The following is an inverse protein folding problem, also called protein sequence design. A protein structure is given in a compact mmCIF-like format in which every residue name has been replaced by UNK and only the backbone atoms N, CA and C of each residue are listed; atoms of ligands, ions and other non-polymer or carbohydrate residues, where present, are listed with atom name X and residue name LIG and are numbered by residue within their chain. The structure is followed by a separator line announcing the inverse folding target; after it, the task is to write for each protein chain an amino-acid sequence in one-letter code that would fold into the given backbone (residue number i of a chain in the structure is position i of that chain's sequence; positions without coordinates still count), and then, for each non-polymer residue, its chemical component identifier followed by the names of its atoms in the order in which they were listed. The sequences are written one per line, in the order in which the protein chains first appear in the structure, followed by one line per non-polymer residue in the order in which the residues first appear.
data_IF_336720844907
#
_entry.id   IF_336720844907
#
_cell.length_a   1.000
_cell.length_b   1.000
_cell.length_c   1.000
_cell.angle_alpha   90.00
_cell.angle_beta   90.00
_cell.angle_gamma   90.00
#
_symmetry.space_group_name_H-M   'P 1'
#
loop_
_entity.id
_entity.type
_entity.pdbx_description
1 polymer ?
#
# COMPACT_ATOMS: atom_id res chain seq x y z
N UNK A 1 -20.14 -0.41 25.04
CA UNK A 1 -19.97 -1.47 24.69
C UNK A 1 -18.57 -1.88 24.35
N UNK A 2 -17.83 -2.11 25.69
CA UNK A 2 -16.31 -2.66 25.63
C UNK A 2 -15.69 -3.71 24.56
N UNK A 3 -15.73 -4.38 23.61
CA UNK A 3 -15.24 -5.27 23.03
C UNK A 3 -14.42 -5.49 23.93
N UNK A 4 -14.31 -6.98 24.43
CA UNK A 4 -13.27 -7.01 25.25
C UNK A 4 -11.96 -7.53 24.80
N UNK A 5 -10.86 -8.45 25.34
CA UNK A 5 -9.59 -7.75 25.07
C UNK A 5 -9.00 -9.23 23.47
N UNK A 6 -9.54 -8.77 22.43
CA UNK A 6 -9.63 -9.24 21.21
C UNK A 6 -8.58 -8.72 20.78
N UNK A 7 -7.81 -9.57 19.51
CA UNK A 7 -6.87 -9.21 18.60
C UNK A 7 -7.06 -7.57 18.32
N UNK A 8 -5.97 -7.15 18.55
CA UNK A 8 -6.00 -5.04 17.78
C UNK A 8 -6.14 -5.22 16.46
N UNK A 9 -5.44 -6.18 15.62
CA UNK A 9 -5.43 -6.43 14.08
C UNK A 9 -5.59 -7.63 13.83
N UNK A 10 -5.84 -8.11 12.81
CA UNK A 10 -5.92 -9.39 11.91
C UNK A 10 -4.41 -9.09 10.94
N UNK A 11 -3.61 -9.72 10.67
CA UNK A 11 -2.70 -10.48 9.70
C UNK A 11 -3.08 -11.41 8.92
N UNK A 12 -3.58 -11.33 7.76
CA UNK A 12 -3.21 -12.57 6.19
C UNK A 12 -1.83 -12.55 5.81
N UNK A 13 -1.41 -13.81 5.78
CA UNK A 13 -0.31 -13.53 5.04
C UNK A 13 -0.45 -15.20 4.03
N UNK A 14 0.13 -14.33 2.65
CA UNK A 14 -0.05 -15.37 1.44
C UNK A 14 -0.01 -14.65 0.03
N UNK A 15 -0.10 -15.56 -0.89
CA UNK A 15 0.80 -15.31 -2.16
C UNK A 15 -0.32 -14.74 -2.86
N UNK A 16 0.04 -13.64 -3.69
CA UNK A 16 -0.08 -12.82 -4.99
C UNK A 16 0.28 -12.85 -6.21
N UNK A 17 -0.24 -13.06 -6.97
CA UNK A 17 0.51 -12.68 -8.64
C UNK A 17 0.36 -11.37 -9.09
N UNK A 18 1.66 -10.88 -9.55
CA UNK A 18 1.58 -9.64 -10.09
C UNK A 18 0.80 -10.09 -11.98
N UNK A 19 2.08 -9.67 -12.54
CA UNK A 19 1.77 -10.00 -14.12
C UNK A 19 2.37 -11.62 -13.75
N UNK A 20 3.68 -12.23 -14.05
CA UNK A 20 4.55 -13.16 -13.63
C UNK A 20 4.67 -13.75 -12.68
N UNK A 21 5.30 -12.60 -12.12
CA UNK A 21 6.36 -13.27 -10.53
C UNK A 21 5.03 -13.62 -9.22
N UNK A 22 5.14 -14.43 -8.71
CA UNK A 22 4.68 -14.57 -7.41
C UNK A 22 5.03 -13.51 -6.05
N UNK A 23 4.23 -13.03 -5.45
CA UNK A 23 4.54 -12.64 -4.34
C UNK A 23 3.83 -13.18 -2.72
N UNK A 24 4.76 -13.37 -2.03
CA UNK A 24 3.96 -13.97 -0.52
C UNK A 24 4.18 -12.11 0.03
N UNK A 25 2.84 -11.73 0.43
CA UNK A 25 2.62 -10.48 1.29
C UNK A 25 1.86 -10.88 2.79
N UNK A 26 1.82 -10.05 3.13
CA UNK A 26 1.26 -9.66 4.29
C UNK A 26 0.27 -7.77 4.59
N UNK A 27 -1.71 -8.66 4.87
CA UNK A 27 -2.30 -7.46 4.57
C UNK A 27 -2.93 -7.85 6.58
N UNK A 28 -2.54 -6.58 6.93
CA UNK A 28 -2.80 -6.12 8.23
C UNK A 28 -4.39 -5.19 8.39
N UNK A 29 -4.95 -5.62 8.98
CA UNK A 29 -6.21 -4.63 9.23
C UNK A 29 -7.11 -4.75 10.90
N UNK A 30 -7.28 -3.69 11.27
CA UNK A 30 -8.03 -3.57 12.52
C UNK A 30 -9.38 -2.49 12.65
N UNK A 31 -10.04 -2.63 13.80
CA UNK A 31 -11.25 -1.96 13.23
C UNK A 31 -10.49 -0.34 13.76
N UNK A 32 -11.26 0.67 13.57
CA UNK A 32 -11.27 2.12 13.61
C UNK A 32 -11.47 2.14 15.06
N UNK A 33 -10.78 2.70 15.96
CA UNK A 33 -11.08 3.07 17.21
C UNK A 33 -10.68 4.50 17.45
N UNK A 34 -11.85 5.32 18.39
CA UNK A 34 -11.71 6.61 18.47
C UNK A 34 -10.53 7.00 19.06
N UNK A 35 -9.82 7.84 18.45
CA UNK A 35 -8.41 8.11 19.47
C UNK A 35 -6.80 7.56 19.25
N UNK A 36 -7.63 6.30 18.21
CA UNK A 36 -6.55 5.94 17.88
C UNK A 36 -5.76 5.74 16.40
N UNK A 37 -4.68 6.31 15.89
CA UNK A 37 -4.21 7.07 14.76
C UNK A 37 -3.15 5.65 13.86
N UNK A 38 -3.09 4.31 14.36
CA UNK A 38 -2.13 3.55 13.71
C UNK A 38 -2.93 2.86 13.04
N UNK A 39 -2.22 3.15 11.31
CA UNK A 39 -2.24 3.19 10.34
C UNK A 39 -3.26 1.41 9.81
N UNK A 40 -3.26 0.39 10.51
CA UNK A 40 -3.83 -0.57 10.35
C UNK A 40 -4.98 -0.12 10.60
N UNK A 41 -5.74 0.48 11.50
CA UNK A 41 -6.65 0.96 11.54
C UNK A 41 -7.58 2.35 10.74
N UNK A 42 -7.13 3.05 10.53
CA UNK A 42 -7.22 3.62 9.41
C UNK A 42 -7.60 2.91 8.13
N UNK A 43 -6.28 1.95 7.56
CA UNK A 43 -6.89 1.43 6.59
C UNK A 43 -6.25 -0.42 6.48
N UNK A 44 -6.19 -1.05 5.53
CA UNK A 44 -5.28 -2.20 5.34
C UNK A 44 -3.71 -1.91 4.60
N UNK A 45 -3.11 -2.31 5.97
CA UNK A 45 -2.04 -1.90 5.48
C UNK A 45 -1.16 -3.45 5.05
N UNK A 46 -0.94 -3.51 3.70
CA UNK A 46 -0.33 -4.15 2.59
C UNK A 46 1.44 -4.16 2.74
N UNK A 47 1.92 -5.45 2.99
CA UNK A 47 3.79 -5.13 2.54
C UNK A 47 3.95 -6.38 2.10
N UNK A 48 4.96 -6.32 0.99
CA UNK A 48 5.66 -7.69 0.34
C UNK A 48 6.65 -7.97 1.37
N UNK A 49 6.38 -9.33 1.37
CA UNK A 49 7.82 -9.65 1.83
C UNK A 49 8.29 -11.02 1.05
N UNK A 50 8.41 -11.60 0.02
CA UNK A 50 9.23 -12.28 -0.84
C UNK A 50 8.48 -11.99 -2.37
N UNK A 51 9.26 -11.81 -3.32
CA UNK A 51 10.58 -11.90 -3.01
C UNK A 51 10.88 -10.24 -2.79
N UNK A 52 11.93 -9.88 -2.01
CA UNK A 52 12.19 -8.42 -1.57
C UNK A 52 12.26 -7.47 -2.39
N UNK A 53 11.14 -6.35 -2.37
CA UNK A 53 11.24 -5.58 -3.15
C UNK A 53 13.00 -4.48 -3.52
N UNK A 54 13.09 -4.72 -4.86
CA UNK A 54 14.63 -4.00 -5.17
C UNK A 54 14.34 -2.05 -5.50
N UNK A 55 15.05 -1.84 -4.68
CA UNK A 55 14.74 -0.11 -4.63
C UNK A 55 16.11 0.06 -5.81
N UNK A 56 15.62 1.16 -6.53
CA UNK A 56 15.69 1.33 -7.76
C UNK A 56 15.95 3.16 -8.12
N UNK A 57 16.85 3.76 -7.19
CA UNK A 57 17.17 5.08 -7.44
C UNK A 57 17.72 5.56 -8.57
N UNK A 58 18.01 4.96 -9.88
CA UNK A 58 18.27 5.61 -10.98
C UNK A 58 16.70 5.17 -12.17
N UNK A 59 15.37 5.09 -11.48
CA UNK A 59 14.41 4.90 -12.23
C UNK A 59 13.93 6.16 -12.24
N UNK A 60 13.44 6.38 -13.48
CA UNK A 60 13.19 7.54 -14.36
C UNK A 60 11.52 8.53 -13.77
N UNK A 61 10.78 7.63 -13.06
CA UNK A 61 9.79 7.61 -12.14
C UNK A 61 9.85 6.98 -10.93
N UNK A 62 9.20 7.72 -9.73
CA UNK A 62 8.53 6.91 -8.68
C UNK A 62 10.36 6.46 -7.74
N UNK A 63 11.02 6.97 -8.07
CA UNK A 63 12.34 6.33 -7.52
C UNK A 63 12.46 7.06 -5.45
N UNK A 64 12.53 5.65 -4.74
CA UNK A 64 13.36 4.96 -4.85
C UNK A 64 12.17 3.18 -5.47
N UNK A 65 10.83 3.39 -4.66
CA UNK A 65 10.21 2.53 -4.81
C UNK A 65 8.94 3.65 -5.23
N UNK A 66 7.78 3.08 -5.82
CA UNK A 66 6.82 3.84 -6.19
C UNK A 66 5.11 3.31 -4.92
N UNK A 67 4.83 4.09 -5.22
CA UNK A 67 3.47 4.42 -4.45
C UNK A 67 3.75 3.17 -3.13
N UNK A 68 4.62 3.60 -2.32
CA UNK A 68 4.43 3.39 -1.09
C UNK A 68 4.99 4.07 0.05
N UNK A 69 4.12 4.11 1.56
CA UNK A 69 4.76 4.82 2.48
C UNK A 69 5.92 4.47 3.02
N UNK A 70 7.34 5.46 3.16
CA UNK A 70 8.66 5.25 3.25
C UNK A 70 8.24 4.98 4.92
N UNK A 71 9.01 3.62 5.22
CA UNK A 71 9.24 3.37 6.59
C UNK A 71 10.52 2.70 6.95
N UNK A 72 11.60 3.25 7.72
CA UNK A 72 12.64 3.21 8.40
C UNK A 72 12.27 1.82 9.15
N UNK A 73 13.37 0.97 9.53
CA UNK A 73 14.77 0.69 8.91
C UNK A 73 14.64 0.41 7.54
N UNK A 74 13.76 -0.58 7.00
CA UNK A 74 14.12 -1.01 5.68
C UNK A 74 13.00 -0.53 4.66
N UNK A 75 12.97 0.39 3.76
CA UNK A 75 12.24 1.04 2.87
C UNK A 75 11.14 -0.13 2.14
N UNK A 76 11.84 -1.49 2.05
CA UNK A 76 11.68 -2.62 1.40
C UNK A 76 10.17 -3.36 1.83
N UNK A 77 10.39 -3.13 3.12
CA UNK A 77 9.26 -3.09 3.86
C UNK A 77 8.34 -2.26 3.95
N UNK A 78 8.20 -1.13 3.53
CA UNK A 78 6.95 0.41 3.23
C UNK A 78 5.76 -0.49 2.92
N UNK A 79 4.92 -0.20 3.45
CA UNK A 79 3.69 -0.11 3.04
C UNK A 79 2.92 0.38 1.81
N UNK A 80 2.38 -0.76 1.12
CA UNK A 80 1.74 -0.40 -0.33
C UNK A 80 0.72 0.83 -0.18
N UNK A 81 0.97 2.37 -1.13
CA UNK A 81 -0.10 3.15 -1.48
C UNK A 81 -1.27 2.61 -2.41
N UNK A 82 -2.13 1.59 -2.04
CA UNK A 82 -3.20 0.82 -3.14
C UNK A 82 -4.57 1.77 -3.41
N UNK A 83 -4.64 3.05 -3.08
CA UNK A 83 -5.67 3.50 -3.01
C UNK A 83 -6.09 5.02 -2.49
N UNK A 84 -6.71 5.93 -3.27
CA UNK A 84 -6.89 7.16 -2.72
C UNK A 84 -7.68 7.38 -1.91
N UNK A 85 -7.42 8.07 -0.34
CA UNK A 85 -8.34 8.18 0.51
C UNK A 85 -9.33 9.44 0.29
N UNK A 86 -8.84 10.62 -0.25
CA UNK A 86 -9.72 11.45 -0.85
C UNK A 86 -10.91 11.05 -2.17
N UNK A 87 -10.66 9.78 -2.81
CA UNK A 87 -11.16 9.64 -3.93
C UNK A 87 -12.75 8.81 -3.21
N UNK A 88 -12.85 8.52 -2.10
CA UNK A 88 -13.35 7.98 -0.92
C UNK A 88 -13.37 6.56 -1.90
N UNK A 89 -12.59 5.74 -2.43
CA UNK A 89 -12.61 4.52 -2.63
C UNK A 89 -12.74 3.23 -1.94
N UNK A 90 -12.46 3.62 -0.52
CA UNK A 90 -12.39 2.79 0.21
C UNK A 90 -12.98 2.90 1.65
N UNK A 91 -13.82 2.50 2.24
CA UNK A 91 -14.01 2.52 3.97
C UNK A 91 -14.15 1.24 4.71
N UNK A 92 -13.97 1.42 5.86
CA UNK A 92 -13.60 0.17 6.84
C UNK A 92 -15.09 -1.10 6.50
N UNK A 93 -16.23 -0.41 5.84
CA UNK A 93 -17.17 -1.22 5.46
C UNK A 93 -17.07 -2.51 4.14
N UNK A 94 -16.27 -2.25 3.55
CA UNK A 94 -16.05 -2.99 2.32
C UNK A 94 -14.97 -4.36 2.41
N UNK A 95 -15.14 -5.12 1.86
CA UNK A 95 -14.36 -6.69 1.76
C UNK A 95 -13.07 -6.30 0.70
N UNK A 96 -11.54 -6.51 2.14
CA UNK A 96 -10.62 -6.31 1.89
C UNK A 96 -10.18 -7.36 0.32
N UNK A 97 -11.00 -8.71 0.20
CA UNK A 97 -10.89 -9.53 -0.69
C UNK A 97 -11.36 -8.59 -2.39
N UNK A 98 -12.38 -7.83 -2.27
CA UNK A 98 -12.97 -7.21 -3.12
C UNK A 98 -12.37 -5.51 -3.65
N UNK A 99 -11.78 -5.02 -2.55
CA UNK A 99 -10.72 -4.00 -2.61
C UNK A 99 -9.17 -4.01 -3.02
N UNK A 100 -8.72 -4.36 -1.51
CA UNK A 100 -7.23 -4.30 -1.00
C UNK A 100 -6.74 -5.82 -2.09
N UNK A 101 -7.18 -7.26 -1.99
CA UNK A 101 -6.58 -7.86 -2.62
C UNK A 101 -6.60 -7.79 -4.21
N UNK A 102 -7.44 -7.17 -4.69
CA UNK A 102 -6.67 -6.83 -6.58
C UNK A 102 -6.35 -5.73 -6.54
N UNK A 103 -5.87 -4.96 -6.15
CA UNK A 103 -5.82 -3.39 -6.08
C UNK A 103 -4.05 -3.89 -5.30
N UNK A 104 -4.07 -5.07 -4.63
CA UNK A 104 -2.64 -5.11 -4.51
C UNK A 104 -1.77 -5.92 -5.66
N UNK A 105 -2.47 -6.95 -6.31
CA UNK A 105 -2.28 -7.84 -7.45
C UNK A 105 -2.27 -6.50 -8.71
N UNK A 106 -2.53 -5.03 -8.22
CA UNK A 106 -2.45 -4.47 -9.99
C UNK A 106 -0.65 -3.81 -9.39
N UNK A 107 -1.30 -3.19 -8.35
CA UNK A 107 0.00 -2.32 -7.49
C UNK A 107 1.31 -3.67 -8.26
N UNK A 108 1.73 -4.85 -7.86
CA UNK A 108 2.50 -5.61 -7.87
C UNK A 108 2.79 -5.85 -9.86
N UNK A 109 1.69 -6.10 -10.65
CA UNK A 109 1.87 -5.92 -11.98
C UNK A 109 2.50 -4.58 -12.19
N UNK A 110 1.99 -3.34 -11.73
CA UNK A 110 2.60 -2.47 -12.48
C UNK A 110 4.20 -2.15 -11.93
N UNK A 111 4.57 -2.71 -10.74
CA UNK A 111 5.67 -3.04 -9.86
C UNK A 111 6.72 -3.76 -10.91
N UNK A 112 6.56 -4.89 -11.58
CA UNK A 112 6.90 -5.49 -12.22
C UNK A 112 8.01 -4.87 -13.85
N UNK A 113 6.65 -3.94 -14.06
CA UNK A 113 6.59 -3.22 -15.14
C UNK A 113 8.20 -2.22 -14.97
N UNK A 114 7.67 -1.34 -13.94
CA UNK A 114 8.37 -0.68 -13.00
C UNK A 114 9.92 -1.12 -12.57
N UNK A 115 9.65 -2.09 -12.23
CA UNK A 115 10.97 -2.89 -12.05
C UNK A 115 12.00 -2.80 -13.18
N UNK A 116 11.32 -3.45 -14.32
CA UNK A 116 12.16 -3.30 -15.78
C UNK A 116 12.16 -2.35 -16.32
N UNK A 117 11.51 -1.16 -16.72
CA UNK A 117 12.02 -0.19 -17.50
C UNK A 117 12.41 1.24 -16.48
N UNK A 118 12.17 1.50 -15.44
CA UNK A 118 12.50 2.43 -14.54
C UNK A 118 11.06 3.09 -14.37
N UNK A 119 9.83 3.57 -15.29
CA UNK A 119 8.54 4.54 -15.61
C UNK A 119 7.34 3.37 -14.62
N UNK A 120 6.72 4.56 -14.18
CA UNK A 120 5.71 3.74 -13.26
C UNK A 120 4.37 3.51 -14.49
N UNK A 121 3.69 3.03 -14.39
CA UNK A 121 2.20 2.81 -15.39
C UNK A 121 1.22 2.80 -14.15
N UNK A 122 1.17 2.75 -13.35
CA UNK A 122 0.07 2.16 -12.31
C UNK A 122 -0.75 3.90 -12.13
N UNK A 123 -1.74 3.95 -11.40
CA UNK A 123 -2.40 5.39 -11.10
C UNK A 123 -1.87 5.40 -9.59
N UNK A 124 -2.81 6.64 -8.90
CA UNK A 124 -2.32 7.19 -7.68
C UNK A 124 -2.52 9.14 -8.50
N UNK A 125 -2.41 9.85 -7.34
CA UNK A 125 -2.05 11.17 -7.57
C UNK A 125 -0.94 11.43 -6.95
N UNK A 126 -0.24 12.09 -8.02
CA UNK A 126 1.11 12.20 -8.09
C UNK A 126 1.15 13.84 -7.28
N UNK A 127 1.42 13.96 -5.90
CA UNK A 127 1.40 15.90 -5.64
C UNK A 127 2.65 16.27 -6.41
N UNK A 128 2.59 16.63 -7.27
CA UNK A 128 3.51 17.76 -7.77
C UNK A 128 4.08 18.74 -7.24
N UNK A 129 5.37 19.06 -6.98
CA UNK A 129 5.40 19.93 -6.12
C UNK A 129 5.22 21.11 -7.21
N UNK A 130 3.90 21.94 -6.45
CA UNK A 130 3.19 22.70 -6.63
C UNK A 130 1.96 22.95 -5.94
N UNK A 131 1.42 22.32 -4.95
CA UNK A 131 -0.19 22.28 -4.41
C UNK A 131 0.26 22.72 -3.07
N UNK A 132 1.53 23.53 -2.71
CA UNK A 132 1.95 23.93 -1.70
C UNK A 132 2.20 25.71 -1.88
N UNK A 133 0.83 26.38 -2.60
CA UNK A 133 0.61 27.46 -2.65
C UNK A 133 -0.78 28.12 -3.54
N UNK A 134 -1.91 28.17 -2.57
CA UNK A 134 -3.18 29.15 -2.17
C UNK A 134 -4.07 28.80 -1.30
N UNK A 135 -3.93 28.53 -0.36
CA UNK A 135 -5.01 28.68 0.88
C UNK A 135 -4.81 30.44 1.85
N UNK A 136 -5.40 31.18 1.35
CA UNK A 136 -5.21 32.80 2.19
C UNK A 136 -5.95 32.55 3.58
#
# INVERSE_FOLDING_TARGET
MALGPGPNSVVWFGPLKGLERPFTLSIEYGLPVSGLIQRHRLFPVVRVLRPSLVLNFDADDEAPLPHVYFEAPDYRLSPLCLFDPMANEWSPSLSIAKTTVPWAARWLACYELWEATGRWHGGGRHMTEGDSKDAA
#
